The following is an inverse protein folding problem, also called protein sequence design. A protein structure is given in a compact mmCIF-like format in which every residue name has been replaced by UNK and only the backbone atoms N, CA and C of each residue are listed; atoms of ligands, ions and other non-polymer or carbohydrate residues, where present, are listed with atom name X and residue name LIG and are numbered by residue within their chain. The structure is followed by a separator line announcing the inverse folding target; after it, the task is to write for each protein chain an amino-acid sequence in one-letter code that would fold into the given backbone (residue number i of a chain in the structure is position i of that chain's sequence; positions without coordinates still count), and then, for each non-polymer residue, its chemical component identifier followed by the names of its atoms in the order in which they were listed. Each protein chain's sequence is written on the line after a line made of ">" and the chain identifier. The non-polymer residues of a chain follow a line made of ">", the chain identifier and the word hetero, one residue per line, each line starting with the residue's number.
data_IF_904071630383
#
_entry.id   IF_904071630383
#
_cell.length_a   1.000
_cell.length_b   1.000
_cell.length_c   1.000
_cell.angle_alpha   90.00
_cell.angle_beta   90.00
_cell.angle_gamma   90.00
#
_symmetry.space_group_name_H-M   'P 1'
#
loop_
_entity.id
_entity.type
_entity.pdbx_description
1 polymer ?
#
# COMPACT_ATOMS: atom_id res chain seq x y z
N UNK A 1 19.52 -35.44 4.56
CA UNK A 1 19.26 -34.33 5.31
C UNK A 1 17.44 -33.74 5.35
N UNK A 2 16.53 -34.76 4.15
CA UNK A 2 15.04 -34.00 3.98
C UNK A 2 14.20 -35.30 4.73
N UNK A 3 14.76 -36.69 5.33
CA UNK A 3 13.58 -37.66 5.76
C UNK A 3 13.10 -36.95 6.94
N UNK A 4 13.33 -35.94 7.89
CA UNK A 4 12.74 -35.42 9.43
C UNK A 4 11.70 -34.66 9.37
N UNK A 5 11.54 -34.32 8.30
CA UNK A 5 10.15 -33.16 8.04
C UNK A 5 9.09 -33.84 7.66
N UNK A 6 9.48 -35.14 7.32
CA UNK A 6 7.99 -35.79 6.10
C UNK A 6 7.08 -36.61 7.17
N UNK A 7 7.62 -36.91 8.66
CA UNK A 7 6.82 -37.91 9.76
C UNK A 7 6.11 -37.20 10.48
N UNK A 8 5.98 -35.49 10.34
CA UNK A 8 5.22 -34.43 11.36
C UNK A 8 4.23 -33.57 11.14
N UNK A 9 4.17 -34.22 9.95
CA UNK A 9 3.48 -32.55 8.78
C UNK A 9 2.56 -31.55 9.79
N UNK A 10 1.49 -32.46 10.15
CA UNK A 10 0.70 -32.19 11.03
C UNK A 10 0.99 -30.95 12.12
N UNK A 11 2.09 -31.30 12.83
CA UNK A 11 2.39 -30.63 14.07
C UNK A 11 3.61 -29.32 13.44
N UNK A 12 4.35 -29.69 12.12
CA UNK A 12 5.35 -28.10 12.05
C UNK A 12 4.36 -27.43 10.98
N UNK A 13 3.28 -28.09 10.44
CA UNK A 13 2.30 -27.49 9.56
C UNK A 13 1.30 -26.46 10.55
N UNK A 14 1.24 -27.13 11.30
CA UNK A 14 0.91 -26.10 12.74
C UNK A 14 1.80 -24.92 13.39
N UNK A 15 2.49 -24.97 13.83
CA UNK A 15 3.90 -24.03 13.77
C UNK A 15 4.14 -23.17 12.84
N UNK A 16 3.91 -23.15 11.93
CA UNK A 16 4.47 -22.53 10.36
C UNK A 16 2.81 -21.68 10.94
N UNK A 17 1.89 -21.94 10.74
CA UNK A 17 0.25 -21.04 11.00
C UNK A 17 0.60 -20.43 12.19
N UNK A 18 1.12 -20.90 13.01
CA UNK A 18 1.44 -19.78 14.51
C UNK A 18 2.61 -18.63 13.97
N UNK A 19 3.32 -18.92 13.31
CA UNK A 19 4.56 -17.96 13.09
C UNK A 19 3.81 -17.32 11.64
N UNK A 20 3.12 -17.62 11.30
CA UNK A 20 2.03 -16.94 10.00
C UNK A 20 1.46 -16.02 10.83
N UNK A 21 0.43 -16.03 11.83
CA UNK A 21 -0.48 -15.40 12.70
C UNK A 21 0.37 -14.17 13.41
N UNK A 22 1.81 -14.50 13.87
CA UNK A 22 2.98 -13.67 14.19
C UNK A 22 3.07 -12.72 13.64
N UNK A 23 3.08 -13.28 12.41
CA UNK A 23 4.60 -12.30 11.55
C UNK A 23 2.97 -11.21 11.25
N UNK A 24 1.65 -11.36 10.69
CA UNK A 24 0.29 -10.76 10.57
C UNK A 24 0.19 -9.56 12.03
N UNK A 25 0.52 -10.11 12.93
CA UNK A 25 0.14 -9.37 14.15
C UNK A 25 1.12 -8.38 14.25
N UNK A 26 2.16 -8.49 13.61
CA UNK A 26 3.42 -7.67 14.19
C UNK A 26 2.80 -6.63 12.83
N UNK A 27 2.88 -6.93 11.45
CA UNK A 27 2.69 -5.95 10.38
C UNK A 27 1.71 -5.72 10.54
N UNK A 28 0.49 -5.63 11.33
CA UNK A 28 -0.66 -4.88 11.41
C UNK A 28 -0.60 -3.96 12.82
N UNK A 29 0.21 -4.15 14.21
CA UNK A 29 0.36 -3.30 14.89
C UNK A 29 1.24 -2.45 14.68
N UNK A 30 2.68 -2.79 13.47
CA UNK A 30 3.46 -2.06 13.00
C UNK A 30 3.52 -1.19 12.13
N UNK A 31 2.37 -1.71 11.30
CA UNK A 31 1.83 -0.49 10.44
C UNK A 31 0.73 0.54 10.92
N UNK A 32 0.26 0.09 11.68
CA UNK A 32 -0.46 1.55 12.62
C UNK A 32 0.45 2.31 13.84
N UNK A 33 1.15 2.18 14.27
CA UNK A 33 2.31 2.03 15.08
C UNK A 33 3.29 3.32 14.51
N UNK A 34 3.59 2.98 13.11
CA UNK A 34 4.54 3.88 12.49
C UNK A 34 4.46 4.29 11.61
N UNK A 35 2.90 4.29 11.00
CA UNK A 35 2.35 5.05 10.12
C UNK A 35 2.35 6.74 10.42
N UNK A 36 2.54 7.66 9.66
CA UNK A 36 2.95 9.19 9.29
C UNK A 36 2.16 9.11 8.24
N UNK A 37 0.91 10.72 8.73
CA UNK A 37 0.30 11.33 7.62
C UNK A 37 0.39 12.84 7.57
N UNK A 38 0.32 13.21 6.74
CA UNK A 38 0.28 14.47 6.76
C UNK A 38 -0.15 15.31 5.65
N UNK A 39 -1.24 16.49 5.53
CA UNK A 39 -2.09 17.27 4.65
C UNK A 39 -1.23 18.29 4.23
N UNK A 40 -1.34 18.95 3.12
CA UNK A 40 -0.75 20.01 2.57
C UNK A 40 -1.16 20.92 1.51
N UNK A 41 -1.13 22.01 1.21
CA UNK A 41 -1.39 23.11 0.19
C UNK A 41 -0.26 23.00 -0.41
N UNK A 42 -0.28 22.65 -2.20
CA UNK A 42 0.90 23.03 -2.52
C UNK A 42 0.56 23.70 -4.39
N UNK A 43 1.75 24.59 -4.64
CA UNK A 43 1.71 25.20 -5.92
C UNK A 43 2.42 24.46 -6.84
N UNK A 44 1.95 24.85 -8.15
CA UNK A 44 3.20 23.77 -8.89
C UNK A 44 4.58 24.20 -8.43
N UNK A 45 5.87 23.40 -8.91
CA UNK A 45 6.95 23.39 -7.73
C UNK A 45 7.39 23.42 -6.99
N UNK A 46 6.05 23.75 -6.07
CA UNK A 46 6.14 23.08 -4.09
C UNK A 46 6.29 21.97 -4.17
N UNK A 47 7.11 21.78 -2.74
CA UNK A 47 7.21 20.01 -2.72
C UNK A 47 7.21 20.05 -0.97
N UNK A 48 6.24 19.34 -0.46
CA UNK A 48 6.61 18.76 0.69
C UNK A 48 7.36 17.39 1.03
N UNK A 49 7.94 17.29 2.19
CA UNK A 49 8.83 16.24 2.88
C UNK A 49 8.50 15.25 3.85
N UNK A 50 8.12 14.47 3.82
CA UNK A 50 7.83 13.37 4.51
C UNK A 50 8.67 12.05 4.85
N UNK A 51 8.92 12.06 6.43
CA UNK A 51 9.56 10.44 6.06
C UNK A 51 10.99 10.02 5.00
N UNK A 52 11.86 10.96 4.94
CA UNK A 52 12.42 11.14 3.82
C UNK A 52 12.06 10.53 2.57
N UNK A 53 10.63 10.91 2.47
CA UNK A 53 10.15 11.59 0.80
C UNK A 53 10.06 13.03 0.54
N UNK A 54 10.19 13.45 -0.60
CA UNK A 54 9.82 14.33 -1.10
C UNK A 54 9.29 14.87 -2.09
N UNK A 55 8.01 15.24 -2.27
CA UNK A 55 6.96 14.79 -3.33
C UNK A 55 6.58 16.61 -3.45
N UNK A 56 7.10 16.42 -5.01
CA UNK A 56 6.72 17.68 -5.69
C UNK A 56 5.31 17.51 -6.56
N UNK A 57 4.60 18.95 -5.93
CA UNK A 57 3.51 19.02 -7.38
C UNK A 57 4.09 19.45 -8.24
N UNK A 58 3.67 19.15 -9.59
CA UNK A 58 3.70 18.94 -11.08
C UNK A 58 2.78 20.13 -11.56
N UNK A 59 1.04 19.91 -11.20
CA UNK A 59 0.19 20.23 -12.02
C UNK A 59 -0.76 19.99 -11.45
N UNK A 60 -1.72 20.34 -12.10
CA UNK A 60 -3.29 19.21 -12.39
C UNK A 60 -3.72 19.16 -13.51
N UNK A 61 -4.75 18.03 -13.86
CA UNK A 61 -4.77 17.92 -15.19
C UNK A 61 -6.12 17.71 -15.39
N UNK A 62 -7.54 18.04 -16.10
CA UNK A 62 -8.48 17.83 -16.01
C UNK A 62 -9.03 17.33 -17.09
N UNK A 63 -9.76 15.93 -17.48
CA UNK A 63 -9.78 14.93 -18.52
C UNK A 63 -11.50 14.44 -18.51
N UNK A 64 -12.11 15.29 -19.42
CA UNK A 64 -13.65 14.95 -20.20
C UNK A 64 -12.99 13.62 -20.32
N UNK A 65 -14.59 11.93 -19.64
CA UNK A 65 -14.77 10.78 -19.81
C UNK A 65 -15.74 10.82 -20.45
N UNK A 66 -16.46 9.91 -21.02
CA UNK A 66 -18.11 9.53 -21.34
C UNK A 66 -18.95 9.50 -20.52
N UNK A 67 -18.70 9.22 -19.05
CA UNK A 67 -19.68 8.89 -18.25
C UNK A 67 -19.07 9.30 -16.96
N UNK A 68 -18.28 10.38 -16.85
CA UNK A 68 -17.96 11.53 -15.71
C UNK A 68 -16.62 12.24 -16.00
N UNK A 69 -16.22 13.42 -15.25
CA UNK A 69 -15.30 13.96 -15.46
C UNK A 69 -14.31 13.73 -13.78
N UNK A 70 -12.63 13.57 -14.74
CA UNK A 70 -12.03 13.28 -13.72
C UNK A 70 -10.43 14.64 -13.60
N UNK A 71 -10.42 14.94 -12.28
CA UNK A 71 -9.01 15.94 -12.49
C UNK A 71 -8.23 15.26 -11.51
N UNK A 72 -6.85 15.14 -12.44
CA UNK A 72 -5.55 14.20 -12.43
C UNK A 72 -4.59 15.29 -11.24
N UNK A 73 -4.51 14.85 -9.92
CA UNK A 73 -2.73 15.67 -10.11
C UNK A 73 -1.59 14.73 -10.59
N UNK A 74 -0.43 15.37 -10.76
CA UNK A 74 0.64 15.11 -11.01
C UNK A 74 1.49 15.51 -9.89
N UNK A 75 2.09 14.59 -8.99
CA UNK A 75 3.21 14.31 -8.29
C UNK A 75 4.58 13.42 -8.23
N UNK A 76 5.28 14.58 -8.40
CA UNK A 76 6.87 13.69 -8.75
C UNK A 76 7.46 13.38 -7.22
N UNK A 77 7.47 12.25 -7.00
CA UNK A 77 8.42 10.99 -5.98
C UNK A 77 9.54 11.46 -6.33
N UNK A 78 10.51 11.60 -4.91
CA UNK A 78 11.93 11.58 -5.08
C UNK A 78 12.25 11.55 -3.52
N UNK A 79 13.37 10.31 -3.88
CA UNK A 79 14.07 10.15 -1.89
C UNK A 79 15.45 10.11 -2.73
N UNK A 80 16.24 11.25 -2.07
CA UNK A 80 17.88 10.95 -2.62
C UNK A 80 18.16 10.94 -4.41
N UNK A 81 16.90 10.41 -5.20
CA UNK A 81 16.61 10.83 -6.48
C UNK A 81 15.31 10.13 -6.77
N UNK A 82 15.02 10.58 -7.86
CA UNK A 82 13.61 10.37 -8.33
C UNK A 82 13.44 8.76 -8.27
N UNK A 83 11.98 8.86 -7.46
CA UNK A 83 11.39 7.39 -7.68
C UNK A 83 10.39 7.24 -8.87
N UNK A 84 9.34 7.89 -8.70
CA UNK A 84 8.51 8.11 -9.34
C UNK A 84 7.54 8.78 -9.98
N UNK A 85 6.00 9.12 -10.11
CA UNK A 85 5.04 10.42 -10.46
C UNK A 85 4.36 9.68 -10.40
N UNK A 86 3.19 9.95 -9.03
CA UNK A 86 2.24 9.61 -8.81
C UNK A 86 0.96 10.58 -9.47
N UNK A 87 0.19 9.60 -9.38
CA UNK A 87 -1.26 10.63 -10.39
C UNK A 87 -2.59 10.25 -10.04
N UNK A 88 -2.73 10.82 -8.17
CA UNK A 88 -4.16 10.37 -7.65
C UNK A 88 -5.18 11.46 -7.98
N UNK A 89 -6.24 11.24 -8.18
CA UNK A 89 -6.83 11.64 -8.88
C UNK A 89 -8.50 11.86 -8.31
N UNK A 90 -9.49 13.02 -8.76
CA UNK A 90 -11.02 12.87 -8.02
C UNK A 90 -11.54 12.73 -8.91
N UNK A 91 -12.59 11.92 -9.12
CA UNK A 91 -13.58 11.81 -10.33
C UNK A 91 -15.27 12.16 -9.55
N UNK A 92 -16.13 12.87 -10.44
CA UNK A 92 -17.13 13.90 -10.55
C UNK A 92 -18.05 12.59 -11.44
N UNK A 93 -18.78 12.47 -11.17
CA UNK A 93 -19.86 11.48 -11.46
C UNK A 93 -21.01 12.68 -11.59
N UNK A 94 -21.95 12.64 -12.85
CA UNK A 94 -23.20 13.89 -12.48
C UNK A 94 -24.54 13.26 -11.78
N UNK A 95 -23.75 11.46 -11.33
CA UNK A 95 -24.92 10.46 -10.65
C UNK A 95 -24.67 10.81 -9.08
N UNK A 96 -23.34 10.90 -8.30
CA UNK A 96 -22.96 11.14 -7.42
C UNK A 96 -23.04 12.61 -7.03
N UNK A 97 -23.58 13.07 -5.48
CA UNK A 97 -23.30 14.28 -4.74
C UNK A 97 -22.09 14.50 -4.34
N UNK A 98 -21.19 13.71 -4.06
CA UNK A 98 -19.60 13.67 -3.64
C UNK A 98 -18.82 13.10 -4.96
N UNK A 99 -17.47 13.79 -5.09
CA UNK A 99 -16.50 13.27 -6.02
C UNK A 99 -16.32 12.32 -5.23
N UNK A 100 -15.27 10.92 -6.18
CA UNK A 100 -14.71 9.99 -5.36
C UNK A 100 -13.31 10.72 -5.75
N UNK A 101 -12.48 9.89 -4.80
CA UNK A 101 -10.95 10.24 -4.68
C UNK A 101 -10.55 8.80 -5.20
N UNK A 102 -9.21 8.61 -5.93
CA UNK A 102 -8.75 7.75 -6.27
C UNK A 102 -7.61 8.39 -5.83
N UNK A 103 -6.69 7.26 -4.84
CA UNK A 103 -5.44 7.10 -4.27
C UNK A 103 -4.24 6.63 -5.36
N UNK A 104 -3.16 7.24 -5.39
CA UNK A 104 -2.44 6.49 -6.47
C UNK A 104 -1.02 6.28 -4.81
N UNK A 105 -0.06 4.95 -5.31
CA UNK A 105 0.40 4.61 -4.06
C UNK A 105 1.48 3.80 -4.88
N UNK A 106 2.91 3.63 -3.84
CA UNK A 106 3.69 3.47 -4.35
C UNK A 106 4.24 2.15 -3.11
N UNK A 107 3.94 1.15 -3.74
CA UNK A 107 4.12 -0.25 -2.75
C UNK A 107 5.86 -0.23 -2.62
N UNK A 108 6.31 -0.83 -1.72
CA UNK A 108 7.88 -1.01 -1.45
C UNK A 108 7.71 -2.13 0.26
N UNK A 109 8.82 -2.64 0.11
CA UNK A 109 9.55 -3.68 1.48
C UNK A 109 9.52 -3.64 2.67
N UNK A 110 9.64 -2.07 2.67
CA UNK A 110 9.62 -1.82 3.99
C UNK A 110 8.22 -0.68 4.22
N UNK A 111 8.47 0.02 3.26
CA UNK A 111 7.45 1.59 3.09
C UNK A 111 6.55 1.27 2.17
N UNK A 112 5.41 1.60 2.34
CA UNK A 112 4.04 2.29 1.07
C UNK A 112 4.37 3.52 1.25
N UNK A 113 4.52 4.25 -0.13
CA UNK A 113 3.65 5.69 0.34
C UNK A 113 2.33 5.90 -0.37
N UNK A 114 1.32 6.49 -0.03
CA UNK A 114 0.15 6.63 -0.32
C UNK A 114 -0.36 8.05 -0.67
N UNK A 115 -0.84 8.69 -1.98
CA UNK A 115 -0.79 10.16 -2.14
C UNK A 115 -2.22 10.09 -2.73
N UNK A 116 -2.93 11.18 -1.74
CA UNK A 116 -4.52 11.22 -2.05
C UNK A 116 -4.95 12.78 -2.21
N UNK A 117 -5.33 12.99 -3.26
CA UNK A 117 -6.15 14.19 -4.05
C UNK A 117 -7.08 14.88 -3.29
N UNK A 118 -6.67 15.96 -2.16
CA UNK A 118 -7.87 16.18 -1.41
C UNK A 118 -8.71 17.36 -2.01
N UNK A 119 -8.68 18.54 -1.79
CA UNK A 119 -9.03 19.59 -2.38
C UNK A 119 -8.04 20.63 -3.58
N UNK A 120 -8.84 21.40 -4.38
CA UNK A 120 -8.00 21.90 -5.19
C UNK A 120 -8.59 23.24 -5.90
N UNK A 121 -8.39 24.34 -6.05
CA UNK A 121 -8.61 25.32 -6.97
C UNK A 121 -9.27 25.43 -8.09
N UNK A 122 -10.24 26.10 -8.55
CA UNK A 122 -10.80 25.95 -9.89
C UNK A 122 -9.65 26.35 -10.76
N UNK A 123 -8.65 27.41 -10.45
CA UNK A 123 -7.43 27.65 -11.42
C UNK A 123 -6.64 27.19 -11.42
N UNK A 124 -6.18 25.66 -11.29
CA UNK A 124 -5.44 24.59 -10.75
C UNK A 124 -4.09 24.98 -10.34
N UNK A 125 -3.99 26.29 -9.70
CA UNK A 125 -2.58 26.96 -8.61
C UNK A 125 -2.55 26.13 -7.65
N UNK A 126 -2.90 25.14 -7.11
CA UNK A 126 -3.12 25.16 -5.80
C UNK A 126 -3.70 23.74 -5.37
N UNK A 127 -2.88 22.41 -5.05
CA UNK A 127 -3.89 21.21 -4.65
C UNK A 127 -3.10 20.58 -3.51
N UNK A 128 -4.40 20.35 -2.57
CA UNK A 128 -4.12 19.72 -1.11
C UNK A 128 -4.08 18.38 -1.55
N UNK A 129 -3.05 17.66 -1.11
CA UNK A 129 -2.93 16.64 -1.00
C UNK A 129 -2.02 15.80 0.20
N UNK A 130 -2.97 14.95 0.72
CA UNK A 130 -2.62 14.01 1.91
C UNK A 130 -1.83 13.03 1.30
N UNK A 131 -0.77 12.69 2.16
CA UNK A 131 0.37 12.15 2.15
C UNK A 131 0.47 11.41 3.33
N UNK A 132 0.76 9.96 3.15
CA UNK A 132 0.91 8.82 3.75
C UNK A 132 1.79 8.01 3.98
N UNK A 133 2.62 7.18 4.35
CA UNK A 133 3.92 6.88 4.97
C UNK A 133 3.05 5.65 5.68
N UNK A 134 3.10 4.04 4.77
CA UNK A 134 2.61 2.96 6.03
C UNK A 134 3.98 2.34 6.09
N UNK A 135 4.25 1.41 6.87
CA UNK A 135 5.66 0.83 7.17
C UNK A 135 4.85 -0.65 7.23
N UNK A 136 5.55 -1.72 7.11
CA UNK A 136 5.40 -3.45 7.40
C UNK A 136 3.87 -3.85 6.91
N UNK A 137 3.11 -2.93 6.17
CA UNK A 137 1.97 -3.43 5.20
C UNK A 137 2.72 -4.65 4.48
N UNK A 138 3.83 -5.14 3.52
CA UNK A 138 4.30 -5.65 3.28
C UNK A 138 4.22 -7.19 4.05
N UNK A 139 4.65 -6.93 5.38
CA UNK A 139 4.48 -7.80 6.33
C UNK A 139 3.45 -8.47 6.68
N UNK A 140 2.14 -8.44 6.40
CA UNK A 140 0.82 -8.98 6.50
C UNK A 140 1.00 -9.72 5.26
N UNK A 141 0.91 -9.63 4.16
CA UNK A 141 1.35 -10.37 3.27
C UNK A 141 2.38 -11.50 3.10
N UNK A 142 3.53 -11.50 3.65
CA UNK A 142 4.37 -12.06 3.99
C UNK A 142 3.61 -13.02 4.90
N UNK A 143 3.36 -12.71 6.28
CA UNK A 143 2.45 -13.42 7.04
C UNK A 143 1.78 -14.29 6.00
N UNK A 144 0.90 -13.76 5.73
CA UNK A 144 -0.39 -14.50 5.38
C UNK A 144 -0.39 -15.98 4.34
N UNK A 145 1.19 -15.42 3.37
CA UNK A 145 1.74 -16.03 2.73
C UNK A 145 2.75 -17.56 3.41
N UNK A 146 2.92 -17.36 4.30
CA UNK A 146 3.53 -18.04 5.53
C UNK A 146 2.66 -18.57 6.27
N UNK A 147 1.24 -18.36 6.66
CA UNK A 147 -0.10 -19.03 6.98
C UNK A 147 -0.74 -20.19 6.21
N UNK A 148 -0.81 -19.52 4.42
CA UNK A 148 -1.15 -20.36 3.77
C UNK A 148 0.00 -21.47 3.75
N UNK A 149 0.95 -21.61 3.11
CA UNK A 149 2.19 -22.36 3.15
C UNK A 149 2.16 -23.69 4.46
N UNK A 150 2.09 -22.69 5.83
CA UNK A 150 1.69 -24.05 6.81
C UNK A 150 0.36 -25.05 6.95
N UNK A 151 -0.64 -23.74 6.34
CA UNK A 151 -1.88 -24.62 6.40
C UNK A 151 -2.06 -25.95 5.49
N UNK A 152 -1.33 -25.79 3.87
CA UNK A 152 -1.01 -26.42 2.83
C UNK A 152 -0.09 -27.45 3.32
N UNK A 153 0.77 -27.53 4.36
CA UNK A 153 1.59 -28.68 5.00
C UNK A 153 1.11 -29.32 6.27
N UNK A 154 -0.15 -28.85 7.19
CA UNK A 154 -0.85 -29.13 7.67
C UNK A 154 -2.06 -30.31 6.92
N UNK A 155 -2.44 -29.95 5.67
CA UNK A 155 -3.23 -30.77 5.46
C UNK A 155 -2.62 -31.82 4.34
N UNK A 156 -1.52 -31.46 3.98
CA UNK A 156 -0.81 -32.67 3.19
C UNK A 156 -0.75 -34.13 4.53
N UNK A 157 -1.14 -35.35 3.61
CA UNK A 157 -1.29 -36.62 4.70
C UNK A 157 0.15 -36.88 4.86
N UNK A 158 0.14 -37.41 6.09
CA UNK A 158 1.30 -37.92 6.32
C UNK A 158 1.59 -39.49 5.94
N UNK A 159 2.53 -39.40 4.73
CA UNK A 159 2.91 -40.50 4.39
C UNK A 159 3.78 -41.82 5.53
N UNK A 160 2.59 -41.88 5.99
CA UNK A 160 2.98 -43.55 6.52
C UNK A 160 3.94 -44.52 5.65
N UNK A 161 4.68 -44.93 5.63
CA UNK A 161 4.83 -45.75 5.12
C UNK A 161 3.70 -47.40 5.78
N UNK A 162 3.56 -47.68 4.33
CA UNK A 162 2.63 -49.09 4.53
C UNK A 162 3.22 -49.81 5.08
N UNK A 163 2.95 -50.65 6.31
CA UNK A 163 3.93 -51.29 6.69
C UNK A 163 2.87 -52.69 6.19
#
# INVERSE_FOLDING_TARGET
>A
MGGLVRRHNRRYGGLVVHLGILIIALGVTGSQAWSVQTEMTLRPGEAAELAGYRVRFDGLTAVEESNHFKVVGAFTVSSGRILDVLRPAKKFYPQEQSPIAYVDYRLGLKEDLYLVLGDFTRDGRQATVKLQVNRLVSWIWIGGAVLTLGALLAILPDRRGTA
#
